data_IF_088898593198
#
_entry.id   IF_088898593198
#
_cell.length_a   1.000
_cell.length_b   1.000
_cell.length_c   1.000
_cell.angle_alpha   90.00
_cell.angle_beta   90.00
_cell.angle_gamma   90.00
#
_symmetry.space_group_name_H-M   'P 1'
#
loop_
_entity.id
_entity.type
_entity.pdbx_description
1 polymer ?
#
# COMPACT_ATOMS: atom_id res chain seq x y z
N UNK A 1 -1.70 17.55 23.38
CA UNK A 1 -2.75 16.77 24.00
C UNK A 1 -2.00 15.78 23.18
N UNK A 2 -2.18 14.15 23.85
CA UNK A 2 -2.17 12.34 23.43
C UNK A 2 -2.66 12.43 21.88
N UNK A 3 -1.88 12.14 20.93
CA UNK A 3 -2.69 11.40 19.54
C UNK A 3 -3.96 10.70 19.96
N UNK A 4 -4.96 10.77 19.80
CA UNK A 4 -6.13 9.75 19.58
C UNK A 4 -5.67 8.47 18.90
N UNK A 5 -5.58 6.96 19.37
CA UNK A 5 -5.41 5.85 19.34
C UNK A 5 -6.81 5.87 17.92
N UNK A 6 -5.99 5.50 16.93
CA UNK A 6 -6.57 5.42 15.26
C UNK A 6 -5.94 4.44 14.43
N UNK A 7 -6.76 2.93 14.53
CA UNK A 7 -5.98 2.04 13.68
C UNK A 7 -6.63 1.48 12.69
N UNK A 8 -6.22 0.99 11.53
CA UNK A 8 -7.38 0.28 10.06
C UNK A 8 -6.69 -1.50 10.15
N UNK A 9 -7.75 -1.99 9.94
CA UNK A 9 -7.49 -3.10 8.96
C UNK A 9 -7.92 -2.63 7.29
N UNK A 10 -7.53 -2.58 6.41
CA UNK A 10 -7.42 -2.37 5.19
C UNK A 10 -7.16 -3.79 4.16
N UNK A 11 -8.09 -4.46 4.04
CA UNK A 11 -8.10 -5.27 2.86
C UNK A 11 -8.52 -4.93 1.75
N UNK A 12 -7.83 -5.57 0.57
CA UNK A 12 -8.19 -5.60 -0.18
C UNK A 12 -9.41 -7.07 -0.86
N UNK A 13 -10.38 -6.69 -1.53
CA UNK A 13 -11.16 -7.12 -1.93
C UNK A 13 -10.91 -8.26 -2.81
N UNK A 14 -10.22 -8.81 -3.19
CA UNK A 14 -9.66 -9.96 -4.38
C UNK A 14 -9.94 -11.20 -3.92
N UNK A 15 -10.44 -12.00 -2.91
CA UNK A 15 -10.88 -13.14 -2.18
C UNK A 15 -10.91 -13.55 -0.86
N UNK A 16 -11.32 -14.55 -0.26
CA UNK A 16 -11.30 -15.09 1.10
C UNK A 16 -10.36 -14.23 1.59
N UNK A 17 -10.89 -13.91 3.03
CA UNK A 17 -9.66 -13.60 4.14
C UNK A 17 -8.84 -14.72 4.63
N UNK A 18 -7.85 -14.63 4.33
CA UNK A 18 -6.71 -15.87 5.12
C UNK A 18 -6.39 -15.39 6.20
N UNK A 19 -6.70 -16.53 7.20
CA UNK A 19 -5.85 -16.78 8.91
C UNK A 19 -5.30 -15.43 9.13
N UNK A 20 -3.96 -14.92 8.34
CA UNK A 20 -2.96 -13.85 8.85
C UNK A 20 -3.69 -12.43 9.08
N UNK A 21 -4.85 -12.45 7.58
CA UNK A 21 -5.75 -11.57 7.57
C UNK A 21 -6.38 -11.11 8.72
N UNK A 22 -7.20 -12.02 9.27
CA UNK A 22 -7.96 -12.11 10.52
C UNK A 22 -7.07 -11.72 11.63
N UNK A 23 -5.82 -12.50 11.80
CA UNK A 23 -5.35 -12.50 12.84
C UNK A 23 -4.90 -10.67 12.94
N UNK A 24 -4.36 -10.38 11.70
CA UNK A 24 -4.07 -8.63 11.57
C UNK A 24 -5.01 -7.75 12.18
N UNK A 25 -6.62 -8.07 11.65
CA UNK A 25 -7.61 -7.47 12.03
C UNK A 25 -7.84 -7.63 13.58
N UNK A 26 -7.33 -8.35 14.29
CA UNK A 26 -7.42 -8.95 15.44
C UNK A 26 -6.97 -7.94 16.71
N UNK A 27 -5.12 -7.85 16.13
CA UNK A 27 -4.48 -7.25 16.20
C UNK A 27 -5.13 -5.72 16.67
N UNK A 28 -5.28 -5.24 15.24
CA UNK A 28 -5.97 -3.72 15.24
C UNK A 28 -6.84 -3.66 16.09
N UNK A 29 -8.05 -4.54 16.24
CA UNK A 29 -9.26 -4.71 17.13
C UNK A 29 -8.74 -4.44 18.68
N UNK A 30 -7.92 -5.13 19.18
CA UNK A 30 -7.66 -5.38 20.58
C UNK A 30 -6.84 -4.41 21.10
N UNK A 31 -5.60 -4.34 20.31
CA UNK A 31 -5.00 -2.22 20.42
C UNK A 31 -5.87 -1.47 20.44
N UNK A 32 -6.92 -0.87 19.60
CA UNK A 32 -7.91 -0.39 19.89
C UNK A 32 -8.30 -0.43 21.20
N UNK A 33 -9.45 -1.39 21.34
CA UNK A 33 -10.13 -1.42 22.41
C UNK A 33 -9.52 -1.47 23.81
N UNK A 34 -7.91 -1.49 23.86
CA UNK A 34 -7.31 -1.60 25.05
C UNK A 34 -6.77 -0.25 25.74
N UNK A 35 -6.72 0.45 24.66
CA UNK A 35 -6.47 1.96 24.75
C UNK A 35 -7.58 3.21 24.08
N UNK A 36 -8.72 2.38 24.34
CA UNK A 36 -10.07 3.06 23.99
C UNK A 36 -9.84 3.87 22.58
N UNK A 37 -9.78 3.55 21.59
CA UNK A 37 -9.11 3.82 20.38
C UNK A 37 -10.29 3.53 19.74
N UNK A 38 -9.87 4.17 18.05
CA UNK A 38 -10.76 3.66 17.21
C UNK A 38 -10.24 2.61 16.24
N UNK A 39 -10.94 1.42 15.78
CA UNK A 39 -10.89 0.44 14.87
C UNK A 39 -11.36 0.73 13.68
N UNK A 40 -10.93 0.71 12.73
CA UNK A 40 -11.44 1.06 11.00
C UNK A 40 -11.26 0.15 10.20
N UNK A 41 -12.49 -0.35 9.55
CA UNK A 41 -12.66 -1.12 8.05
C UNK A 41 -12.35 -0.07 6.65
N UNK A 42 -11.34 -0.14 6.43
CA UNK A 42 -11.41 0.43 4.63
C UNK A 42 -10.60 -0.49 3.81
N UNK A 43 -11.71 -0.53 2.87
CA UNK A 43 -11.51 -1.60 1.56
C UNK A 43 -10.35 -0.54 0.24
N UNK A 44 -9.37 -1.60 0.52
CA UNK A 44 -8.22 -0.97 -0.72
C UNK A 44 -9.04 -1.88 -2.41
N UNK A 45 -9.69 -1.26 -2.67
CA UNK A 45 -10.00 -1.52 -4.29
C UNK A 45 -9.65 -0.87 -5.20
N UNK A 46 -8.53 -0.28 -5.29
CA UNK A 46 -7.83 0.70 -6.37
C UNK A 46 -7.77 -0.22 -7.63
N UNK A 47 -7.44 -1.84 -7.23
CA UNK A 47 -6.93 -2.64 -8.35
C UNK A 47 -8.75 -3.38 -9.28
N UNK A 48 -8.56 -2.54 -10.08
CA UNK A 48 -10.35 -3.08 -10.53
C UNK A 48 -10.11 -4.51 -11.28
N UNK A 49 -8.53 -5.15 -11.96
CA UNK A 49 -8.58 -6.09 -12.51
C UNK A 49 -8.22 -7.42 -11.07
N UNK A 50 -8.24 -6.73 -10.09
CA UNK A 50 -8.24 -8.09 -9.18
C UNK A 50 -9.75 -7.90 -8.17
N UNK A 51 -10.76 -7.16 -8.40
CA UNK A 51 -11.74 -7.28 -7.36
C UNK A 51 -12.81 -8.38 -7.82
N UNK A 52 -13.56 -9.06 -6.69
CA UNK A 52 -14.35 -9.84 -6.68
C UNK A 52 -15.39 -9.72 -6.01
N UNK A 53 -16.17 -9.45 -6.91
CA UNK A 53 -17.60 -9.18 -6.18
C UNK A 53 -17.56 -10.17 -5.17
N UNK A 54 -18.67 -9.63 -3.88
CA UNK A 54 -18.46 -10.11 -2.71
C UNK A 54 -17.92 -10.61 -1.59
N UNK A 55 -16.69 -10.15 -2.24
CA UNK A 55 -15.56 -9.99 -1.39
C UNK A 55 -15.27 -9.00 0.22
N UNK A 56 -16.03 -8.08 -0.43
CA UNK A 56 -15.99 -6.94 0.84
C UNK A 56 -16.92 -7.92 2.17
N UNK A 57 -18.61 -8.04 1.13
CA UNK A 57 -19.17 -8.74 2.10
C UNK A 57 -19.09 -9.82 2.88
N UNK A 58 -18.16 -10.77 2.58
CA UNK A 58 -17.30 -11.79 3.27
C UNK A 58 -16.20 -11.01 3.95
N UNK A 59 -15.65 -10.18 3.99
CA UNK A 59 -14.90 -9.71 4.79
C UNK A 59 -15.41 -9.11 6.04
N UNK A 60 -16.52 -8.71 5.70
CA UNK A 60 -17.52 -7.72 6.82
C UNK A 60 -18.08 -9.13 7.82
N UNK A 61 -18.62 -10.03 6.77
CA UNK A 61 -19.57 -11.49 7.39
C UNK A 61 -18.00 -12.46 8.15
N UNK A 62 -16.82 -11.95 7.63
CA UNK A 62 -15.85 -13.03 8.80
C UNK A 62 -15.93 -12.38 9.70
N UNK A 63 -15.34 -10.63 10.05
CA UNK A 63 -14.89 -9.95 10.78
C UNK A 63 -16.70 -10.07 12.32
N UNK A 64 -17.51 -10.29 11.08
CA UNK A 64 -18.60 -10.32 12.56
C UNK A 64 -19.05 -11.46 13.00
N UNK A 65 -18.28 -12.47 12.52
CA UNK A 65 -18.20 -13.95 12.96
C UNK A 65 -17.41 -14.15 13.89
N UNK A 66 -16.32 -13.49 13.65
CA UNK A 66 -15.22 -13.15 14.98
C UNK A 66 -15.48 -12.51 16.18
N UNK A 67 -16.79 -11.81 16.01
CA UNK A 67 -17.15 -10.81 17.13
C UNK A 67 -16.54 -9.23 17.13
N UNK A 68 -15.13 -9.53 15.91
CA UNK A 68 -14.99 -7.97 15.39
C UNK A 68 -15.77 -7.01 14.95
N UNK A 69 -15.75 -5.66 15.40
CA UNK A 69 -16.60 -4.89 14.64
C UNK A 69 -16.00 -3.68 14.62
N UNK A 70 -16.19 -3.08 13.53
CA UNK A 70 -15.21 -1.71 13.07
C UNK A 70 -16.10 -0.66 14.06
N UNK A 71 -15.43 0.22 14.85
CA UNK A 71 -16.21 1.62 14.65
C UNK A 71 -16.79 2.05 13.41
N UNK A 72 -15.56 2.39 12.44
CA UNK A 72 -15.91 2.92 11.00
C UNK A 72 -15.56 2.29 10.02
N UNK A 73 -16.17 2.08 9.13
CA UNK A 73 -16.05 1.33 7.47
C UNK A 73 -17.50 1.88 7.05
N UNK A 74 -17.24 1.21 5.60
CA UNK A 74 -18.23 1.66 4.46
C UNK A 74 -19.82 1.35 4.75
N UNK A 75 -19.73 0.72 5.47
CA UNK A 75 -21.41 0.26 6.24
C UNK A 75 -21.62 1.33 7.23
N UNK A 76 -20.82 1.40 8.15
CA UNK A 76 -21.16 2.89 9.40
C UNK A 76 -19.67 3.91 9.17
N UNK A 77 -20.35 4.78 8.18
CA UNK A 77 -19.15 5.55 8.14
C UNK A 77 -19.21 6.50 9.34
N UNK A 78 -17.71 6.83 9.54
CA UNK A 78 -17.70 7.85 10.48
C UNK A 78 -17.16 9.27 9.77
N UNK A 79 -16.28 10.22 10.91
CA UNK A 79 -16.28 11.66 10.13
C UNK A 79 -15.12 11.51 8.55
N UNK A 80 -14.76 10.32 8.49
CA UNK A 80 -13.39 10.34 7.54
C UNK A 80 -13.41 9.59 6.21
N UNK A 81 -15.22 9.02 5.65
CA UNK A 81 -15.56 8.91 5.13
C UNK A 81 -15.50 9.63 3.67
N UNK A 82 -15.62 8.91 2.11
CA UNK A 82 -15.47 7.61 2.68
C UNK A 82 -14.38 6.03 2.56
N UNK A 83 -15.05 5.41 2.65
CA UNK A 83 -14.15 4.00 3.43
C UNK A 83 -14.00 3.20 2.29
N UNK A 84 -14.13 3.31 1.14
CA UNK A 84 -13.41 2.68 -0.47
C UNK A 84 -12.75 3.45 -0.77
N UNK A 85 -11.44 2.91 -1.24
CA UNK A 85 -10.04 3.72 -2.18
C UNK A 85 -10.99 3.75 -3.20
N UNK A 86 -11.98 2.92 -4.30
CA UNK A 86 -12.04 3.79 -5.32
C UNK A 86 -13.22 4.50 -5.10
N UNK A 87 -14.08 4.93 -4.09
CA UNK A 87 -14.58 6.21 -4.23
C UNK A 87 -13.70 7.57 -3.49
N UNK A 88 -12.73 7.58 -3.49
CA UNK A 88 -11.53 8.40 -3.31
C UNK A 88 -10.83 9.30 -4.62
N UNK A 89 -10.96 9.11 -5.96
CA UNK A 89 -9.84 9.11 -6.81
C UNK A 89 -9.62 10.79 -6.81
N UNK A 90 -10.57 11.53 -6.92
CA UNK A 90 -10.14 12.96 -6.89
C UNK A 90 -9.07 13.61 -5.91
N UNK A 91 -9.18 12.56 -4.77
CA UNK A 91 -8.10 12.77 -3.67
C UNK A 91 -7.14 12.61 -3.88
N UNK A 92 -6.14 11.47 -4.35
CA UNK A 92 -4.90 11.58 -4.75
C UNK A 92 -4.18 12.14 -5.72
N UNK A 93 -4.87 12.41 -6.95
CA UNK A 93 -4.03 13.09 -8.30
C UNK A 93 -3.52 14.36 -7.66
N UNK A 94 -3.90 15.39 -6.81
CA UNK A 94 -3.29 16.59 -5.84
C UNK A 94 -1.66 15.98 -5.42
N UNK A 95 -1.78 15.03 -4.30
CA UNK A 95 -0.95 14.23 -4.01
C UNK A 95 0.60 13.91 -5.17
N UNK A 96 0.28 13.31 -6.32
CA UNK A 96 0.75 13.18 -7.16
C UNK A 96 1.37 14.49 -7.80
N UNK A 97 0.78 15.17 -7.99
CA UNK A 97 1.07 16.79 -8.38
C UNK A 97 2.27 17.56 -7.45
N UNK A 98 1.70 17.56 -6.53
CA UNK A 98 2.25 17.99 -5.27
C UNK A 98 4.04 16.77 -5.20
N UNK A 99 3.94 16.18 -5.41
CA UNK A 99 5.17 15.28 -5.35
C UNK A 99 5.76 15.77 -6.70
N UNK A 100 5.12 15.85 -8.09
CA UNK A 100 5.81 16.06 -9.17
C UNK A 100 6.50 17.79 -8.76
N UNK A 101 5.89 18.89 -8.34
CA UNK A 101 6.51 20.08 -8.46
C UNK A 101 7.76 19.86 -7.36
N UNK A 102 7.55 19.15 -6.14
CA UNK A 102 8.47 19.23 -5.26
C UNK A 102 9.70 18.27 -5.93
N UNK A 103 9.82 17.76 -7.41
CA UNK A 103 10.56 17.09 -7.61
C UNK A 103 10.92 15.81 -6.99
N UNK A 104 9.89 14.80 -6.35
CA UNK A 104 10.13 13.83 -5.34
C UNK A 104 9.21 12.86 -6.19
N UNK A 105 8.76 13.03 -7.60
CA UNK A 105 7.74 12.15 -8.52
C UNK A 105 7.96 12.64 -9.76
N UNK A 106 8.02 11.92 -10.50
CA UNK A 106 8.15 12.14 -12.37
C UNK A 106 6.84 11.30 -13.06
N UNK A 107 6.76 12.25 -14.43
CA UNK A 107 6.35 11.15 -15.04
C UNK A 107 6.79 10.60 -16.30
N UNK A 108 6.41 8.77 -16.21
CA UNK A 108 7.10 7.95 -17.09
C UNK A 108 6.05 7.80 -18.34
N UNK A 109 6.68 7.60 -19.24
CA UNK A 109 5.70 7.26 -20.74
C UNK A 109 6.34 6.38 -21.54
N UNK A 110 6.85 5.18 -20.91
CA UNK A 110 7.45 3.92 -21.34
C UNK A 110 6.08 3.13 -21.55
N UNK A 111 5.63 2.66 -22.53
CA UNK A 111 5.02 1.84 -22.78
C UNK A 111 5.13 -0.07 -22.11
N UNK A 112 3.70 -0.16 -22.12
CA UNK A 112 4.05 -1.92 -21.63
C UNK A 112 4.64 -2.73 -22.30
N UNK A 113 5.27 -2.85 -23.84
CA UNK A 113 5.87 -3.30 -24.65
C UNK A 113 7.59 -3.13 -24.33
N UNK A 114 7.54 -1.64 -24.27
CA UNK A 114 9.04 -1.58 -24.07
C UNK A 114 9.63 -1.43 -22.83
N UNK A 115 8.59 -1.90 -21.61
CA UNK A 115 9.29 -1.94 -20.14
C UNK A 115 9.37 -3.49 -20.20
N UNK A 116 8.54 -4.50 -21.35
CA UNK A 116 8.78 -5.63 -21.30
C UNK A 116 9.99 -6.31 -22.10
N UNK A 117 10.50 -5.40 -23.07
CA UNK A 117 11.66 -5.73 -23.81
C UNK A 117 12.87 -5.44 -22.81
N UNK A 118 12.87 -4.62 -22.05
CA UNK A 118 13.97 -4.55 -21.01
C UNK A 118 13.66 -5.38 -20.14
N UNK A 119 12.78 -6.14 -19.77
CA UNK A 119 12.45 -7.31 -18.85
C UNK A 119 13.05 -8.54 -19.31
N UNK A 120 13.05 -8.78 -20.72
CA UNK A 120 13.37 -10.31 -21.14
C UNK A 120 14.89 -9.74 -21.43
N UNK A 121 15.44 -8.35 -21.71
CA UNK A 121 17.26 -8.52 -21.87
C UNK A 121 17.47 -8.22 -20.37
N UNK A 122 16.97 -7.90 -19.14
CA UNK A 122 17.21 -8.44 -18.00
C UNK A 122 16.38 -9.01 -16.77
N UNK A 123 16.34 -9.67 -16.22
CA UNK A 123 15.61 -10.34 -16.15
C UNK A 123 15.29 -10.17 -14.18
N UNK A 124 16.19 -9.39 -13.64
CA UNK A 124 15.79 -8.77 -12.40
C UNK A 124 16.30 -6.97 -12.57
N UNK A 125 15.38 -6.45 -13.67
CA UNK A 125 14.99 -5.44 -14.09
C UNK A 125 13.92 -4.56 -13.02
N UNK A 126 15.06 -3.56 -12.55
CA UNK A 126 14.25 -2.13 -11.85
C UNK A 126 14.25 -1.36 -12.14
N UNK A 127 13.01 -0.88 -12.26
CA UNK A 127 12.72 0.92 -12.48
C UNK A 127 13.01 1.67 -11.54
N UNK A 128 14.40 2.60 -12.06
CA UNK A 128 14.61 3.49 -10.68
C UNK A 128 16.16 3.95 -10.67
N UNK A 129 16.50 3.80 -10.06
CA UNK A 129 18.26 4.64 -9.98
C UNK A 129 19.04 3.68 -10.87
N UNK A 130 19.09 3.34 -11.05
CA UNK A 130 19.58 2.37 -12.03
C UNK A 130 19.61 2.43 -13.49
N UNK A 131 18.23 2.67 -13.54
CA UNK A 131 17.82 2.39 -15.13
C UNK A 131 17.23 3.96 -15.88
N UNK A 132 16.53 4.73 -14.52
CA UNK A 132 15.90 5.57 -15.09
C UNK A 132 16.12 6.63 -16.57
N UNK A 133 17.39 6.84 -16.44
CA UNK A 133 18.45 7.70 -17.32
C UNK A 133 17.99 7.28 -18.34
N UNK A 134 17.58 5.73 -17.98
CA UNK A 134 17.97 5.30 -19.88
C UNK A 134 16.09 5.13 -20.62
N UNK A 135 15.40 5.69 -19.32
CA UNK A 135 13.69 5.17 -19.80
C UNK A 135 13.28 6.53 -20.50
N UNK A 136 12.03 6.30 -21.17
CA UNK A 136 11.22 7.28 -21.52
C UNK A 136 10.23 7.92 -20.84
N UNK A 137 11.15 9.03 -19.81
CA UNK A 137 10.36 10.10 -18.75
C UNK A 137 10.84 11.26 -18.94
N UNK A 138 10.04 11.95 -17.76
CA UNK A 138 10.64 13.42 -17.77
C UNK A 138 11.78 13.59 -17.15
N UNK A 139 12.75 12.51 -16.87
CA UNK A 139 14.00 13.18 -16.04
C UNK A 139 14.82 12.61 -17.53
N UNK A 140 14.55 12.26 -18.39
CA UNK A 140 15.50 12.02 -19.83
C UNK A 140 14.97 12.85 -21.24
N UNK A 141 13.31 12.85 -21.09
CA UNK A 141 12.51 13.87 -21.83
C UNK A 141 12.74 15.47 -21.23
N UNK A 142 13.01 16.62 -22.74
CA UNK A 142 13.45 17.42 -22.49
C UNK A 142 12.03 18.41 -22.25
N UNK A 143 11.59 19.52 -21.90
CA UNK A 143 10.25 20.13 -21.32
C UNK A 143 9.45 20.02 -22.15
N UNK A 144 9.36 20.82 -23.40
CA UNK A 144 8.59 20.97 -24.32
C UNK A 144 7.98 19.26 -24.75
N UNK A 145 9.11 18.65 -24.68
CA UNK A 145 8.07 17.25 -25.55
C UNK A 145 7.56 16.71 -24.39
N UNK A 146 7.87 17.15 -22.80
CA UNK A 146 6.96 16.49 -21.76
C UNK A 146 5.26 17.02 -22.15
N UNK A 147 5.55 18.44 -22.04
CA UNK A 147 4.22 19.70 -21.96
C UNK A 147 3.57 18.99 -23.62
N UNK A 148 4.08 18.52 -24.42
CA UNK A 148 3.42 17.94 -25.78
C UNK A 148 2.71 16.54 -25.93
N UNK A 149 3.93 15.82 -25.01
CA UNK A 149 3.14 14.07 -24.66
C UNK A 149 1.86 14.45 -23.44
N UNK A 150 2.42 15.53 -22.58
CA UNK A 150 0.65 15.78 -21.34
C UNK A 150 -0.54 16.52 -22.46
N UNK A 151 -0.11 17.29 -23.24
CA UNK A 151 -0.92 17.99 -24.09
C UNK A 151 -1.74 17.01 -25.03
N UNK A 152 -1.34 15.90 -25.84
CA UNK A 152 -1.52 15.05 -26.49
C UNK A 152 -2.74 13.54 -25.65
N UNK A 153 -2.48 14.31 -23.95
CA UNK A 153 -2.99 12.52 -23.34
C UNK A 153 -2.34 11.40 -23.68
N UNK A 154 -0.90 11.73 -24.21
CA UNK A 154 -0.33 10.33 -23.91
C UNK A 154 -0.73 9.28 -22.29
N UNK A 155 -0.80 7.88 -22.67
CA UNK A 155 -0.53 7.35 -21.52
C UNK A 155 0.40 7.58 -20.64
N UNK A 156 0.50 7.55 -19.97
CA UNK A 156 1.55 7.63 -18.67
C UNK A 156 1.21 7.34 -17.08
N UNK A 157 2.73 7.10 -16.59
CA UNK A 157 2.04 7.06 -15.37
C UNK A 157 3.45 8.19 -14.52
N UNK A 158 2.79 8.22 -13.05
CA UNK A 158 3.85 8.94 -12.09
C UNK A 158 4.34 8.05 -11.63
N UNK A 159 5.89 8.03 -11.09
CA UNK A 159 6.79 7.16 -10.66
C UNK A 159 7.18 7.86 -9.34
N UNK A 160 7.35 7.48 -7.99
CA UNK A 160 8.33 7.87 -6.68
C UNK A 160 9.80 8.27 -7.79
N UNK A 161 10.30 9.20 -7.06
CA UNK A 161 12.19 9.57 -7.11
C UNK A 161 12.76 9.09 -6.17
N UNK A 162 13.06 7.88 -5.68
CA UNK A 162 14.14 7.24 -4.90
C UNK A 162 15.16 8.31 -5.06
N UNK A 163 15.70 8.71 -4.22
CA UNK A 163 16.46 9.55 -3.34
C UNK A 163 18.07 8.12 -3.45
N UNK A 164 19.44 8.56 -3.85
CA UNK A 164 20.51 8.02 -4.01
C UNK A 164 21.19 8.14 -2.90
N UNK A 165 21.60 6.68 -2.50
CA UNK A 165 22.70 6.31 -1.29
C UNK A 165 22.29 7.19 -0.03
N UNK A 166 21.29 6.54 0.14
CA UNK A 166 20.60 7.19 1.67
C UNK A 166 20.03 5.66 2.49
N UNK A 167 20.01 5.60 3.42
CA UNK A 167 19.12 4.86 4.24
C UNK A 167 18.28 5.21 4.80
N UNK A 168 17.07 4.68 4.95
CA UNK A 168 15.58 5.04 5.17
C UNK A 168 15.34 3.92 6.69
N UNK A 169 15.56 5.01 7.80
CA UNK A 169 15.65 4.27 8.97
C UNK A 169 14.63 4.30 9.50
N UNK A 170 13.25 3.28 10.44
CA UNK A 170 12.50 3.57 11.47
C UNK A 170 12.93 2.51 12.29
N UNK A 171 12.07 2.80 13.67
CA UNK A 171 11.56 1.95 14.14
C UNK A 171 10.62 1.01 14.41
N UNK A 172 10.55 -0.03 14.38
CA UNK A 172 9.34 -0.97 14.34
C UNK A 172 8.92 -1.77 15.67
N UNK A 173 7.64 -1.36 15.79
CA UNK A 173 7.06 -2.15 17.04
C UNK A 173 7.77 -3.49 17.46
N UNK A 174 7.76 -4.37 16.66
CA UNK A 174 7.94 -5.71 16.80
C UNK A 174 9.23 -6.23 15.97
N UNK A 175 9.59 -5.66 15.03
CA UNK A 175 11.00 -6.26 14.42
C UNK A 175 12.59 -5.20 14.89
N UNK A 176 12.03 -3.98 15.67
CA UNK A 176 13.11 -2.96 16.40
C UNK A 176 13.26 -2.13 15.32
N UNK A 177 14.76 -1.78 15.58
CA UNK A 177 15.63 -0.78 14.08
C UNK A 177 15.71 -1.48 13.12
N UNK A 178 14.77 -1.08 11.77
CA UNK A 178 14.82 -1.21 11.04
C UNK A 178 15.57 -0.63 9.73
N UNK A 179 16.25 -0.94 8.34
CA UNK A 179 17.21 0.04 7.47
C UNK A 179 17.48 0.09 6.15
N UNK A 180 16.98 0.38 5.46
CA UNK A 180 17.07 0.05 3.97
C UNK A 180 17.55 0.96 2.79
N UNK A 181 18.49 0.77 2.05
CA UNK A 181 19.48 0.83 1.40
C UNK A 181 18.34 1.39 0.09
N UNK A 182 18.52 2.62 -0.17
CA UNK A 182 17.63 2.91 -1.02
C UNK A 182 18.15 2.58 -2.67
N UNK A 183 19.22 2.75 -2.84
CA UNK A 183 19.57 2.08 -4.27
C UNK A 183 19.20 0.35 -4.65
N UNK A 184 18.47 -0.04 -3.35
CA UNK A 184 18.12 -1.48 -3.81
C UNK A 184 16.84 -1.27 -4.29
N UNK A 185 15.62 -0.39 -3.78
CA UNK A 185 14.88 0.67 -3.96
C UNK A 185 14.19 0.92 -5.42
N UNK A 186 13.54 -0.08 -6.16
CA UNK A 186 12.68 0.59 -7.17
C UNK A 186 11.68 2.10 -7.14
N UNK A 187 11.70 2.94 -8.25
CA UNK A 187 10.96 4.10 -8.27
C UNK A 187 9.49 3.49 -8.98
N UNK A 188 8.48 2.62 -7.53
CA UNK A 188 7.33 2.33 -7.91
C UNK A 188 6.74 3.33 -8.44
N UNK A 189 5.58 2.81 -9.55
CA UNK A 189 4.05 3.26 -9.50
C UNK A 189 3.46 4.50 -8.62
N UNK A 190 3.18 5.41 -8.60
CA UNK A 190 2.23 6.01 -7.62
C UNK A 190 0.74 6.23 -7.82
N UNK A 191 0.46 6.82 -9.19
CA UNK A 191 -0.37 7.08 -10.06
C UNK A 191 -0.41 6.26 -11.14
N UNK A 192 -1.70 5.36 -11.79
CA UNK A 192 -1.84 4.40 -13.19
C UNK A 192 -2.47 5.64 -14.30
N UNK A 193 -2.14 5.18 -15.60
CA UNK A 193 -2.37 5.93 -16.64
C UNK A 193 -3.76 6.27 -16.24
N UNK A 194 -5.01 5.54 -16.08
CA UNK A 194 -6.04 6.13 -16.04
C UNK A 194 -6.58 6.80 -14.58
N UNK A 195 -5.39 7.26 -14.02
CA UNK A 195 -5.21 8.44 -12.91
C UNK A 195 -6.00 7.32 -11.37
N UNK A 196 -5.98 6.32 -11.55
CA UNK A 196 -5.84 5.66 -10.43
C UNK A 196 -4.64 5.63 -8.92
N UNK A 197 -4.58 5.61 -8.46
CA UNK A 197 -3.85 5.41 -7.35
C UNK A 197 -3.29 3.95 -7.48
N UNK A 198 -1.43 3.77 -7.05
CA UNK A 198 -1.40 2.12 -6.88
C UNK A 198 -1.64 2.49 -5.26
N UNK A 199 -1.52 1.36 -4.85
CA UNK A 199 -1.72 0.81 -3.17
C UNK A 199 -0.48 2.05 -2.35
N UNK A 200 0.21 2.38 -3.33
CA UNK A 200 1.50 2.96 -2.34
C UNK A 200 1.19 4.50 -2.01
N UNK A 201 0.49 5.06 -2.97
CA UNK A 201 -0.24 6.40 -2.86
C UNK A 201 -1.28 6.27 -2.25
N UNK A 202 -1.88 5.37 -2.33
CA UNK A 202 -3.37 5.22 -1.65
C UNK A 202 -3.66 5.45 -0.08
N UNK A 203 -2.86 4.51 0.16
CA UNK A 203 -2.49 4.01 1.64
C UNK A 203 -2.28 4.63 2.52
N UNK A 204 -0.92 5.97 1.91
CA UNK A 204 -0.15 6.73 2.80
C UNK A 204 -1.18 7.75 2.69
N UNK A 205 -1.69 8.25 2.02
CA UNK A 205 -3.04 9.14 1.54
C UNK A 205 -4.03 9.10 2.53
N UNK A 206 -4.81 8.02 2.41
CA UNK A 206 -5.42 7.24 3.54
C UNK A 206 -5.18 7.20 5.14
N UNK A 207 -4.14 7.13 5.19
CA UNK A 207 -3.91 6.89 6.06
C UNK A 207 -3.69 8.43 7.23
N UNK A 208 -3.01 9.37 6.36
CA UNK A 208 -2.84 10.67 6.80
C UNK A 208 -4.78 11.17 6.85
N UNK A 209 -5.31 10.68 5.96
CA UNK A 209 -6.38 11.58 5.67
C UNK A 209 -7.49 10.88 6.80
N UNK A 210 -7.36 9.67 7.64
CA UNK A 210 -8.57 9.11 8.78
C UNK A 210 -7.21 9.06 10.01
N UNK A 211 -5.90 10.05 9.96
CA UNK A 211 -5.72 10.24 11.24
C UNK A 211 -5.06 8.89 11.78
N UNK A 212 -4.66 8.02 11.24
CA UNK A 212 -4.07 6.63 11.66
C UNK A 212 -2.78 6.87 12.43
N UNK A 213 -2.97 6.55 13.78
CA UNK A 213 -1.69 6.08 14.44
C UNK A 213 -1.03 5.16 14.40
N UNK A 214 -1.64 4.24 14.38
CA UNK A 214 -0.62 2.81 14.37
C UNK A 214 -0.99 1.78 12.93
N UNK A 215 0.23 1.39 12.10
CA UNK A 215 -0.24 0.54 10.94
C UNK A 215 0.42 -0.93 11.68
N UNK A 216 -0.84 -1.55 12.10
CA UNK A 216 -0.34 -3.06 12.35
C UNK A 216 -0.63 -3.83 10.92
N UNK A 217 0.37 -4.54 10.12
CA UNK A 217 0.33 -5.22 8.90
C UNK A 217 0.93 -6.80 8.81
N UNK A 218 0.78 -7.34 7.60
CA UNK A 218 2.46 -8.49 7.61
C UNK A 218 3.37 -7.82 7.00
N UNK A 219 4.57 -8.74 7.37
CA UNK A 219 5.69 -8.75 7.59
C UNK A 219 5.69 -8.59 5.77
N UNK A 220 5.03 -9.36 4.97
CA UNK A 220 5.37 -8.80 3.02
C UNK A 220 5.44 -7.30 2.97
N UNK A 221 4.99 -6.55 3.65
CA UNK A 221 4.88 -5.09 3.10
C UNK A 221 6.08 -4.18 4.09
N UNK A 222 7.06 -4.96 4.38
CA UNK A 222 8.08 -4.67 5.18
C UNK A 222 9.22 -4.08 4.22
N UNK A 223 9.18 -4.83 3.28
CA UNK A 223 9.81 -4.29 1.86
C UNK A 223 9.54 -2.51 1.03
N UNK A 224 8.11 -2.98 1.71
CA UNK A 224 7.22 -1.32 0.81
C UNK A 224 7.55 -0.04 1.90
N UNK A 225 8.53 -0.33 3.47
CA UNK A 225 8.23 0.58 4.16
C UNK A 225 8.87 1.91 3.59
N UNK A 226 10.46 1.60 3.05
CA UNK A 226 10.99 2.87 2.66
C UNK A 226 10.59 3.52 1.85
N UNK A 227 9.87 3.48 0.85
CA UNK A 227 8.63 3.82 0.06
C UNK A 227 7.73 4.98 0.93
N UNK A 228 7.19 3.89 1.46
CA UNK A 228 5.88 5.16 2.35
C UNK A 228 6.32 5.78 3.55
N UNK A 229 7.32 6.15 4.13
CA UNK A 229 7.91 6.72 4.81
C UNK A 229 8.45 8.08 4.07
N UNK A 230 9.29 7.68 2.64
CA UNK A 230 9.45 8.88 2.30
C UNK A 230 7.91 9.58 1.22
N UNK A 231 7.07 9.06 0.57
CA UNK A 231 6.34 9.57 1.12
C UNK A 231 5.69 10.61 1.71
N UNK A 232 5.43 9.96 3.37
CA UNK A 232 5.33 10.54 4.39
C UNK A 232 5.71 11.83 4.43
N UNK A 233 7.72 12.07 4.00
CA UNK A 233 8.50 13.24 4.83
C UNK A 233 8.39 13.70 3.10
N UNK A 234 8.04 13.83 2.17
CA UNK A 234 8.04 14.73 1.15
C UNK A 234 6.63 15.00 0.77
N UNK A 235 5.43 14.64 1.41
CA UNK A 235 4.29 15.66 1.67
C UNK A 235 3.90 16.17 2.34
N UNK A 236 5.13 16.22 3.16
CA UNK A 236 5.52 17.26 4.99
C UNK A 236 4.96 16.61 5.79
N UNK A 237 4.47 15.38 5.87
CA UNK A 237 3.47 14.71 7.03
C UNK A 237 4.52 14.20 7.88
N UNK A 238 5.63 14.00 8.24
CA UNK A 238 7.04 13.28 9.00
C UNK A 238 6.18 13.50 10.19
N UNK A 239 5.90 14.73 11.48
CA UNK A 239 5.46 15.17 12.52
C UNK A 239 4.27 14.06 12.66
N UNK A 240 3.58 13.49 11.75
CA UNK A 240 2.24 12.89 12.12
C UNK A 240 2.04 11.40 11.74
N UNK A 241 3.56 10.73 11.18
CA UNK A 241 3.10 9.46 10.55
C UNK A 241 3.16 8.48 11.84
N UNK A 242 2.30 7.86 11.36
CA UNK A 242 1.80 6.83 11.99
C UNK A 242 3.17 5.72 12.79
N UNK A 243 3.17 5.35 13.68
CA UNK A 243 4.21 4.03 14.43
C UNK A 243 3.61 2.60 13.34
N UNK A 244 4.58 1.99 13.39
CA UNK A 244 5.14 0.65 12.68
C UNK A 244 4.51 -0.84 12.86
N UNK A 245 4.03 -1.84 12.89
CA UNK A 245 4.20 -2.91 13.20
C UNK A 245 3.81 -3.87 12.34
N UNK A 246 5.49 -4.56 11.68
CA UNK A 246 5.05 -5.57 10.73
C UNK A 246 5.06 -7.32 11.22
N UNK A 247 3.82 -7.30 11.39
CA UNK A 247 3.52 -9.18 11.86
C UNK A 247 4.54 -9.98 11.07
N UNK A 248 4.63 -11.19 11.91
CA UNK A 248 5.37 -11.96 11.13
C UNK A 248 4.59 -12.95 10.89
N UNK A 249 4.93 -13.76 9.60
CA UNK A 249 3.96 -14.80 8.40
C UNK A 249 3.92 -16.22 9.85
N UNK A 250 2.73 -16.44 9.38
CA UNK A 250 1.84 -17.58 10.00
C UNK A 250 2.63 -18.99 9.42
N UNK A 251 3.76 -19.42 9.84
CA UNK A 251 4.65 -20.37 9.10
C UNK A 251 3.40 -21.99 9.38
N UNK A 252 3.91 -22.58 8.40
CA UNK A 252 3.57 -24.05 8.41
C UNK A 252 3.22 -25.01 9.11
N UNK A 253 2.86 -25.92 9.97
CA UNK A 253 2.70 -26.95 10.88
C UNK A 253 4.32 -27.13 11.36
N UNK A 254 5.00 -27.88 10.05
CA UNK A 254 6.72 -28.07 10.18
C UNK A 254 7.52 -26.85 10.13
N UNK A 255 7.41 -25.45 10.41
CA UNK A 255 8.15 -24.84 10.61
C UNK A 255 8.66 -24.26 9.35
N UNK A 256 8.74 -24.71 8.37
CA UNK A 256 9.82 -24.72 6.85
C UNK A 256 8.48 -24.10 5.68
N UNK A 257 8.56 -22.51 6.26
CA UNK A 257 8.33 -21.62 5.31
C UNK A 257 6.37 -21.33 5.35
N UNK A 258 6.25 -20.05 4.40
CA UNK A 258 4.58 -19.30 4.68
C UNK A 258 3.75 -20.45 4.41
N UNK A 259 2.82 -20.26 5.39
CA UNK A 259 1.24 -21.40 5.12
C UNK A 259 0.70 -20.37 3.95
N UNK A 260 0.55 -21.91 3.41
CA UNK A 260 -0.12 -21.46 2.10
C UNK A 260 -1.70 -22.37 2.02
N UNK A 261 -2.57 -21.76 0.69
CA UNK A 261 -3.76 -22.87 0.27
C UNK A 261 -3.39 -24.38 -0.05
N UNK A 262 -2.07 -24.06 -0.61
CA UNK A 262 -1.94 -25.92 -0.55
C UNK A 262 -1.82 -26.75 0.55
N UNK A 263 -1.32 -25.66 1.58
CA UNK A 263 -0.80 -26.37 2.56
C UNK A 263 -2.12 -26.86 3.65
N UNK A 264 -3.24 -26.12 3.62
CA UNK A 264 -4.81 -26.22 4.18
C UNK A 264 -5.28 -27.50 3.58
N UNK A 265 -5.40 -27.35 2.09
CA UNK A 265 -5.64 -28.69 1.10
C UNK A 265 -5.29 -30.04 1.54
N UNK A 266 -3.68 -29.86 1.62
CA UNK A 266 -3.06 -30.89 2.13
C UNK A 266 -3.36 -32.35 3.07
N UNK A 267 -3.51 -31.02 4.21
CA UNK A 267 -3.16 -31.42 5.48
C UNK A 267 -4.54 -31.14 6.22
N UNK A 268 -5.72 -31.32 5.42
CA UNK A 268 -6.74 -30.57 6.08
C UNK A 268 -7.22 -30.01 6.96
N UNK A 269 -6.95 -29.20 6.97
CA UNK A 269 -7.36 -27.68 7.66
C UNK A 269 -7.73 -26.74 7.36
N UNK A 270 -8.69 -25.32 7.42
CA UNK A 270 -8.93 -24.44 6.72
C UNK A 270 -8.17 -23.45 6.70
N UNK A 271 -7.66 -22.71 5.91
CA UNK A 271 -7.07 -21.22 5.22
C UNK A 271 -7.56 -20.43 5.66
N UNK A 272 -8.75 -20.21 5.15
CA UNK A 272 -10.00 -19.12 4.86
C UNK A 272 -10.83 -19.33 6.93
N UNK A 273 -10.81 -18.29 7.02
CA UNK A 273 -11.98 -18.19 8.38
C UNK A 273 -13.61 -19.00 8.35
N UNK A 274 -13.82 -18.12 6.69
CA UNK A 274 -14.77 -18.62 6.62
C UNK A 274 -15.36 -19.37 4.85
N UNK A 275 -15.65 -20.16 4.92
CA UNK A 275 -16.12 -20.88 3.09
C UNK A 275 -16.18 -19.87 2.27
N UNK A 276 -14.90 -20.08 1.36
CA UNK A 276 -15.03 -18.48 0.51
C UNK A 276 -14.97 -19.83 -0.65
#
# INVERSE_FOLDING_TARGET
>A
MEKKIRVRFAPSPTGGLHLGGVRTALFNYLFAKKHNGTFILRVEDTDQTRFIEGAEQYIVDCLNWCGITPDESPEKPGAFGPYRQSERKPSYKQYADQLIEAGFAYYAFDTPEELNEKRATNANFLYGQKTRMEMRNSLTLGANEVADLLAQNTPHVVRIKMPSDEHVSFNDMIRGQVSFDTNLVDDKVLLKADGMPTYHLAVVADDKAMEISHIFRGEEWLPSAPIHILLWKYLGWEAEMPQWAHLPLILKPDGNGKLSKRDGDRLGFPVYAMNW
#
